data_IF_309067180398
#
_entry.id   IF_309067180398
#
_cell.length_a   1.000
_cell.length_b   1.000
_cell.length_c   1.000
_cell.angle_alpha   90.00
_cell.angle_beta   90.00
_cell.angle_gamma   90.00
#
_symmetry.space_group_name_H-M   'P 1'
#
loop_
_entity.id
_entity.type
_entity.pdbx_description
1 polymer ?
#
# COMPACT_ATOMS: atom_id res chain seq x y z
N UNK A 1 39.34 -19.24 -2.82
CA UNK A 1 38.53 -18.76 -1.86
C UNK A 1 39.32 -18.15 -0.55
N UNK A 2 38.36 -17.03 -0.07
CA UNK A 2 39.30 -16.20 0.80
C UNK A 2 38.80 -16.88 1.90
N UNK A 3 40.62 -16.82 3.00
CA UNK A 3 40.98 -17.50 3.86
C UNK A 3 40.58 -16.65 4.63
N UNK A 4 39.41 -16.67 5.49
CA UNK A 4 39.16 -16.13 6.95
C UNK A 4 38.55 -14.58 6.79
N UNK A 5 38.05 -14.35 7.99
CA UNK A 5 37.15 -13.00 7.92
C UNK A 5 38.11 -11.58 8.14
N UNK A 6 37.43 -11.03 6.97
CA UNK A 6 38.31 -9.79 7.09
C UNK A 6 38.46 -9.08 7.99
N UNK A 7 39.82 -8.33 8.36
CA UNK A 7 40.46 -7.96 9.07
C UNK A 7 39.31 -6.39 9.62
N UNK A 8 39.14 -6.30 11.13
CA UNK A 8 38.25 -5.14 11.79
C UNK A 8 38.54 -4.20 11.06
N UNK A 9 37.85 -2.88 10.37
CA UNK A 9 37.91 -1.58 10.26
C UNK A 9 38.52 -0.81 11.14
N UNK A 10 38.92 -0.81 11.86
CA UNK A 10 39.39 -0.43 13.45
C UNK A 10 40.98 -0.52 13.42
N UNK A 11 41.47 -1.76 13.15
CA UNK A 11 42.77 -2.21 12.94
C UNK A 11 43.38 -1.69 11.34
N UNK A 12 42.62 -1.55 10.44
CA UNK A 12 42.86 -1.30 9.62
C UNK A 12 43.27 0.85 9.70
N UNK A 13 42.47 1.10 10.11
CA UNK A 13 42.88 2.25 10.43
C UNK A 13 44.28 2.99 11.50
N UNK A 14 44.50 1.30 12.18
CA UNK A 14 45.74 1.56 13.03
C UNK A 14 46.98 1.21 11.88
N UNK A 15 46.50 0.44 10.89
CA UNK A 15 47.55 0.11 9.85
C UNK A 15 47.99 1.58 9.07
N UNK A 16 47.02 2.44 8.58
CA UNK A 16 47.05 3.42 7.93
C UNK A 16 48.18 4.73 8.71
N UNK A 17 47.37 4.50 9.61
CA UNK A 17 48.14 5.28 10.65
C UNK A 17 49.74 5.46 11.01
N UNK A 18 50.14 3.96 11.16
CA UNK A 18 51.73 3.75 11.41
C UNK A 18 52.11 3.45 10.19
N UNK A 19 51.61 3.38 8.83
CA UNK A 19 52.16 3.83 7.71
C UNK A 19 51.95 5.04 6.92
N UNK A 20 51.31 5.84 7.35
CA UNK A 20 51.65 7.76 7.46
C UNK A 20 52.71 8.12 8.37
N UNK A 21 52.76 7.92 9.60
CA UNK A 21 54.29 7.51 10.29
C UNK A 21 55.58 7.12 9.83
N UNK A 22 55.59 7.03 8.49
CA UNK A 22 56.97 5.84 8.08
C UNK A 22 57.39 4.44 8.35
N UNK A 23 56.57 4.06 9.26
CA UNK A 23 56.79 2.74 10.37
C UNK A 23 56.99 1.64 8.82
N UNK A 24 57.80 0.81 8.67
CA UNK A 24 58.21 -0.25 8.04
C UNK A 24 56.80 -1.56 8.00
N UNK A 25 56.47 -1.56 6.96
CA UNK A 25 55.23 -2.56 6.64
C UNK A 25 55.75 -3.77 7.47
N UNK A 26 56.97 -4.48 7.62
CA UNK A 26 57.17 -5.95 8.21
C UNK A 26 57.21 -5.45 9.70
N UNK A 27 57.27 -4.34 10.45
CA UNK A 27 57.23 -3.96 11.47
C UNK A 27 55.86 -3.45 11.88
N UNK A 28 54.84 -2.75 11.07
CA UNK A 28 53.73 -3.03 11.70
C UNK A 28 53.03 -4.11 11.79
N UNK A 29 53.14 -4.85 11.04
CA UNK A 29 52.41 -6.70 10.50
C UNK A 29 53.16 -7.46 11.45
N UNK A 30 54.49 -7.32 12.22
CA UNK A 30 54.89 -8.18 13.94
C UNK A 30 53.82 -7.92 14.80
N UNK A 31 53.80 -5.81 15.19
CA UNK A 31 52.90 -5.49 15.92
C UNK A 31 51.87 -5.89 16.06
N UNK A 32 50.89 -6.11 15.16
CA UNK A 32 49.62 -6.14 14.59
C UNK A 32 49.47 -7.35 14.77
N UNK A 33 50.41 -8.67 14.98
CA UNK A 33 50.16 -10.01 14.46
C UNK A 33 49.84 -10.41 12.97
N UNK A 34 50.12 -9.45 11.96
CA UNK A 34 49.02 -9.76 10.81
C UNK A 34 50.08 -10.38 9.70
N UNK A 35 49.46 -11.34 8.54
CA UNK A 35 50.56 -11.83 7.82
C UNK A 35 51.13 -10.71 7.16
N UNK A 36 52.78 -10.87 5.97
CA UNK A 36 53.18 -10.04 5.76
C UNK A 36 52.77 -9.67 4.04
N UNK A 37 51.81 -10.88 3.82
CA UNK A 37 51.01 -10.98 2.55
C UNK A 37 49.67 -10.03 2.55
N UNK A 38 49.00 -10.27 4.02
CA UNK A 38 47.81 -9.19 4.09
C UNK A 38 47.53 -7.74 4.44
N UNK A 39 49.63 -7.34 5.36
CA UNK A 39 49.38 -5.72 5.45
C UNK A 39 49.97 -5.20 3.80
N UNK A 40 50.59 -6.05 3.05
CA UNK A 40 51.29 -5.84 1.71
C UNK A 40 49.69 -5.06 1.24
N UNK A 41 48.85 -6.34 0.73
CA UNK A 41 47.75 -6.28 0.03
C UNK A 41 46.51 -5.33 0.70
N UNK A 42 47.03 -4.75 2.03
CA UNK A 42 46.00 -3.49 2.53
C UNK A 42 46.95 -2.06 2.09
N UNK A 43 48.15 -1.98 1.93
CA UNK A 43 48.45 -0.85 1.53
C UNK A 43 48.91 -0.25 -0.07
N UNK A 44 49.14 -1.86 -0.44
CA UNK A 44 48.84 -1.44 -1.99
C UNK A 44 46.99 -1.28 -2.60
N UNK A 45 46.15 -1.72 -2.19
CA UNK A 45 45.06 -1.48 -1.92
C UNK A 45 44.76 0.23 -1.58
N UNK A 46 45.26 0.66 -1.13
CA UNK A 46 45.74 2.03 -0.43
C UNK A 46 46.15 3.16 -1.51
N UNK A 47 47.21 2.41 -2.14
CA UNK A 47 47.73 2.98 -3.43
C UNK A 47 47.04 3.63 -4.13
N UNK A 48 46.57 2.30 -4.62
CA UNK A 48 45.62 2.06 -5.79
C UNK A 48 44.39 2.81 -5.64
N UNK A 49 43.32 2.89 -4.69
CA UNK A 49 41.99 3.17 -4.73
C UNK A 49 41.96 4.45 -3.32
N UNK A 50 43.03 4.78 -2.64
CA UNK A 50 42.68 5.59 -1.67
C UNK A 50 42.17 5.33 -0.74
N UNK A 51 41.36 3.82 -0.50
CA UNK A 51 40.31 3.50 0.29
C UNK A 51 40.88 2.44 0.77
N UNK A 52 40.27 2.53 2.47
CA UNK A 52 40.36 1.28 2.97
C UNK A 52 39.53 0.55 3.44
N UNK A 53 38.55 0.68 2.72
CA UNK A 53 37.04 -0.27 3.24
C UNK A 53 37.35 -1.49 2.23
N UNK A 54 37.02 -2.41 2.83
CA UNK A 54 36.68 -3.91 2.34
C UNK A 54 35.30 -3.53 0.63
N UNK A 55 35.69 -3.22 -0.19
CA UNK A 55 34.95 -3.56 -1.90
C UNK A 55 33.95 -4.86 -1.20
N UNK A 56 32.56 -4.59 -1.09
CA UNK A 56 31.55 -5.33 -0.92
C UNK A 56 31.68 -6.42 -2.45
N UNK A 57 31.57 -7.61 -2.35
CA UNK A 57 31.88 -8.42 -3.76
C UNK A 57 30.58 -8.38 -4.47
N UNK A 58 30.65 -8.69 -5.73
CA UNK A 58 29.38 -8.40 -7.02
C UNK A 58 27.97 -9.38 -6.36
N UNK A 59 28.53 -10.11 -5.45
CA UNK A 59 27.63 -11.27 -4.95
C UNK A 59 26.68 -12.32 -6.34
N UNK A 60 26.10 -12.91 -6.39
CA UNK A 60 25.55 -13.89 -7.10
C UNK A 60 24.72 -13.15 -8.28
N UNK A 61 24.80 -13.18 -9.53
CA UNK A 61 24.08 -12.51 -10.61
C UNK A 61 22.48 -13.33 -10.61
N UNK A 62 21.57 -12.50 -10.75
CA UNK A 62 19.54 -12.68 -10.54
C UNK A 62 19.84 -13.59 -11.53
N UNK A 63 18.71 -14.26 -11.49
CA UNK A 63 18.24 -15.43 -12.68
C UNK A 63 17.03 -14.17 -14.22
N UNK A 64 16.45 -12.86 -13.05
CA UNK A 64 15.65 -12.23 -14.09
C UNK A 64 16.91 -10.99 -14.05
N UNK A 65 16.80 -10.58 -14.80
CA UNK A 65 17.59 -9.23 -15.91
C UNK A 65 16.82 -7.93 -15.60
N UNK A 66 17.38 -6.74 -16.01
CA UNK A 66 16.19 -5.51 -15.48
C UNK A 66 15.34 -5.58 -16.85
N UNK A 67 15.59 -6.03 -17.58
CA UNK A 67 14.80 -6.07 -19.19
C UNK A 67 13.35 -7.25 -18.77
N UNK A 68 13.92 -8.38 -18.15
CA UNK A 68 12.22 -9.23 -17.72
C UNK A 68 11.80 -8.30 -16.61
N UNK A 69 12.68 -7.71 -15.95
CA UNK A 69 11.75 -6.95 -14.54
C UNK A 69 10.78 -6.10 -15.12
N UNK A 70 11.36 -5.37 -15.96
CA UNK A 70 9.88 -4.52 -16.98
C UNK A 70 9.07 -5.03 -17.62
N UNK A 71 9.16 -6.31 -18.35
CA UNK A 71 8.57 -6.80 -18.63
C UNK A 71 7.80 -7.69 -17.78
N UNK A 72 8.26 -8.43 -16.62
CA UNK A 72 6.84 -8.46 -15.43
C UNK A 72 6.01 -7.36 -14.70
N UNK A 73 6.67 -5.94 -14.36
CA UNK A 73 5.65 -5.65 -14.17
C UNK A 73 4.96 -4.77 -14.80
N UNK A 74 5.27 -4.52 -16.57
CA UNK A 74 3.90 -4.16 -17.51
C UNK A 74 3.00 -5.47 -17.47
N UNK A 75 3.27 -6.37 -17.64
CA UNK A 75 2.27 -8.14 -17.53
C UNK A 75 1.85 -7.80 -15.88
N UNK A 76 2.02 -7.61 -14.45
CA UNK A 76 1.76 -7.52 -13.36
C UNK A 76 0.28 -6.57 -13.28
N UNK A 77 1.23 -5.25 -14.42
CA UNK A 77 -0.23 -3.61 -14.12
C UNK A 77 -1.05 -4.10 -14.80
N UNK A 78 -1.01 -5.29 -16.02
CA UNK A 78 -2.17 -5.20 -17.17
C UNK A 78 -3.04 -5.93 -16.36
N UNK A 79 -2.70 -7.21 -16.00
CA UNK A 79 -3.03 -8.49 -15.05
C UNK A 79 -3.11 -7.80 -13.89
N UNK A 80 -4.02 -7.11 -13.39
CA UNK A 80 -3.37 -6.91 -11.54
C UNK A 80 -4.59 -8.32 -10.68
N UNK A 81 -5.12 -9.14 -11.48
CA UNK A 81 -6.22 -9.72 -10.24
C UNK A 81 -5.22 -10.79 -11.04
N UNK A 82 -4.48 -11.34 -11.29
CA UNK A 82 -4.11 -12.55 -11.90
C UNK A 82 -3.23 -12.98 -10.28
N UNK A 83 -3.17 -14.20 -10.15
CA UNK A 83 -2.80 -14.90 -8.93
C UNK A 83 -1.23 -15.25 -9.21
N UNK A 84 -0.54 -15.12 -8.05
CA UNK A 84 1.28 -15.50 -8.38
C UNK A 84 1.38 -16.85 -8.97
N UNK A 85 0.86 -17.93 -9.02
CA UNK A 85 0.55 -18.77 -9.84
C UNK A 85 0.54 -18.36 -11.86
N UNK A 86 -0.70 -18.09 -11.63
CA UNK A 86 -0.48 -17.95 -13.53
C UNK A 86 0.89 -16.59 -14.01
N UNK A 87 0.92 -15.91 -12.59
CA UNK A 87 2.34 -14.63 -13.44
C UNK A 87 3.55 -15.43 -13.48
N UNK A 88 3.58 -16.65 -12.76
CA UNK A 88 4.91 -17.66 -12.40
C UNK A 88 4.09 -18.70 -14.35
N UNK A 89 3.59 -19.30 -14.08
CA UNK A 89 3.62 -19.65 -15.50
C UNK A 89 3.62 -18.87 -16.81
N UNK A 90 3.14 -17.87 -16.87
CA UNK A 90 3.57 -16.86 -17.61
C UNK A 90 4.96 -16.64 -18.01
N UNK A 91 5.54 -16.14 -16.61
CA UNK A 91 6.68 -15.86 -16.55
C UNK A 91 8.13 -16.83 -16.94
N UNK A 92 7.76 -18.11 -16.87
CA UNK A 92 8.55 -19.12 -17.15
C UNK A 92 8.08 -19.36 -18.78
N UNK A 93 7.10 -19.06 -19.39
CA UNK A 93 6.40 -19.18 -21.04
C UNK A 93 7.14 -17.82 -21.53
N UNK A 94 7.13 -16.70 -21.21
CA UNK A 94 7.99 -15.78 -21.74
C UNK A 94 9.19 -15.45 -21.87
N UNK A 95 9.66 -15.86 -20.38
CA UNK A 95 11.32 -15.58 -20.23
C UNK A 95 12.47 -16.81 -20.49
N UNK A 96 11.55 -18.44 -20.73
CA UNK A 96 11.84 -19.93 -21.02
C UNK A 96 12.73 -19.94 -20.02
N UNK A 97 12.28 -19.27 -18.95
CA UNK A 97 13.27 -19.78 -17.17
C UNK A 97 12.79 -20.42 -16.77
N UNK A 98 13.19 -21.34 -16.06
CA UNK A 98 12.72 -22.25 -14.74
C UNK A 98 12.35 -21.33 -13.41
N UNK A 99 11.23 -20.66 -13.63
CA UNK A 99 11.03 -19.80 -12.24
C UNK A 99 10.47 -20.19 -11.26
N UNK A 100 10.81 -20.46 -9.69
CA UNK A 100 9.97 -20.78 -9.29
C UNK A 100 8.65 -19.54 -8.38
N UNK A 101 7.60 -19.72 -7.86
CA UNK A 101 6.36 -18.66 -7.24
C UNK A 101 7.51 -17.89 -6.41
N UNK A 102 8.12 -18.28 -5.70
CA UNK A 102 9.06 -17.69 -4.92
C UNK A 102 9.81 -16.86 -5.21
N UNK A 103 10.54 -16.53 -6.49
CA UNK A 103 11.25 -16.16 -7.66
C UNK A 103 10.50 -14.96 -7.78
N UNK A 104 9.41 -15.14 -8.20
CA UNK A 104 8.11 -14.41 -8.51
C UNK A 104 7.86 -13.11 -7.71
N UNK A 105 7.51 -13.80 -6.33
CA UNK A 105 7.53 -12.97 -5.03
C UNK A 105 8.87 -11.91 -5.27
N UNK A 106 9.69 -11.79 -4.92
CA UNK A 106 10.91 -11.45 -4.65
C UNK A 106 10.99 -10.34 -6.11
N UNK A 107 10.71 -10.47 -7.16
CA UNK A 107 10.44 -9.67 -8.62
C UNK A 107 9.81 -8.93 -8.34
N UNK A 108 8.59 -9.40 -7.70
CA UNK A 108 7.41 -7.92 -8.08
C UNK A 108 7.54 -7.48 -6.51
N UNK A 109 8.30 -7.54 -5.69
CA UNK A 109 8.68 -6.69 -4.18
C UNK A 109 10.10 -6.01 -5.11
N UNK A 110 11.04 -6.69 -6.00
CA UNK A 110 12.01 -5.36 -6.81
C UNK A 110 11.04 -4.73 -7.66
N UNK A 111 9.97 -4.63 -8.37
CA UNK A 111 9.36 -3.94 -9.08
C UNK A 111 8.74 -3.09 -8.21
N UNK A 112 8.94 -2.89 -6.75
CA UNK A 112 7.90 -1.93 -6.45
C UNK A 112 6.67 -1.93 -6.32
N UNK A 113 6.40 -3.65 -6.37
CA UNK A 113 4.90 -4.01 -6.34
C UNK A 113 4.25 -5.02 -5.31
N UNK A 114 2.80 -4.89 -4.68
CA UNK A 114 2.81 -5.76 -3.70
C UNK A 114 1.42 -6.56 -3.74
N UNK A 115 1.18 -7.50 -3.36
CA UNK A 115 -0.16 -8.04 -3.23
C UNK A 115 -0.97 -7.55 -2.24
N UNK A 116 -2.35 -6.74 -2.33
CA UNK A 116 -3.29 -6.08 -1.35
C UNK A 116 -4.68 -7.16 -1.58
N UNK A 117 -5.60 -6.88 -0.60
CA UNK A 117 -6.70 -7.11 -0.21
C UNK A 117 -7.58 -6.16 -0.88
N UNK A 118 -8.31 -6.70 -2.36
CA UNK A 118 -9.00 -5.89 -3.15
C UNK A 118 -10.18 -4.79 -2.62
N UNK A 119 -10.58 -3.82 -2.42
CA UNK A 119 -11.47 -3.07 -2.21
C UNK A 119 -12.93 -3.83 -2.79
N UNK A 120 -13.96 -4.24 -2.11
CA UNK A 120 -15.01 -4.29 -2.86
C UNK A 120 -15.54 -3.06 -2.73
N UNK A 121 -16.13 -2.36 -4.35
CA UNK A 121 -17.07 -0.97 -4.39
C UNK A 121 -18.37 -2.15 -5.23
N UNK A 122 -19.50 -0.94 -4.80
CA UNK A 122 -20.57 -1.34 -5.98
C UNK A 122 -20.32 -0.97 -6.73
N UNK A 123 -19.98 -1.29 -8.06
CA UNK A 123 -20.36 -1.27 -9.75
C UNK A 123 -21.15 0.30 -9.58
N UNK A 124 -21.06 1.21 -10.20
CA UNK A 124 -21.92 2.58 -10.93
C UNK A 124 -21.79 2.83 -11.93
N UNK A 125 -22.77 2.75 -12.69
CA UNK A 125 -23.07 3.10 -14.25
C UNK A 125 -23.01 4.69 -14.13
N UNK A 126 -22.25 5.40 -15.80
CA UNK A 126 -22.27 6.91 -15.74
C UNK A 126 -23.29 7.71 -15.30
N UNK A 127 -24.30 6.81 -15.80
CA UNK A 127 -26.22 7.79 -15.27
C UNK A 127 -26.28 7.88 -13.39
N UNK A 128 -25.86 6.76 -13.13
CA UNK A 128 -25.81 6.95 -11.40
C UNK A 128 -24.80 7.53 -10.88
N UNK A 129 -23.67 7.83 -11.49
CA UNK A 129 -22.78 8.68 -11.15
C UNK A 129 -22.77 10.35 -10.78
N UNK A 130 -23.72 10.00 -12.15
CA UNK A 130 -23.95 11.89 -12.44
C UNK A 130 -25.18 12.27 -11.49
N UNK A 131 -25.98 11.30 -11.46
CA UNK A 131 -27.12 11.31 -10.13
C UNK A 131 -26.68 11.77 -8.86
N UNK A 132 -25.66 10.91 -8.62
CA UNK A 132 -25.30 10.78 -7.35
C UNK A 132 -24.50 11.96 -7.05
N UNK A 133 -23.85 12.52 -8.16
CA UNK A 133 -22.82 13.82 -8.31
C UNK A 133 -23.85 15.14 -8.23
N UNK A 134 -24.68 15.34 -8.92
CA UNK A 134 -25.79 16.00 -8.67
C UNK A 134 -26.85 16.34 -7.41
N UNK A 135 -27.13 15.17 -6.82
CA UNK A 135 -27.59 15.34 -5.58
C UNK A 135 -26.69 15.63 -4.78
N UNK A 136 -25.27 15.09 -4.70
CA UNK A 136 -24.60 16.06 -3.58
C UNK A 136 -24.28 17.16 -3.85
N UNK A 137 -23.93 17.98 -4.95
CA UNK A 137 -24.26 19.36 -5.35
C UNK A 137 -25.17 19.80 -4.94
N UNK A 138 -26.04 19.71 -4.80
CA UNK A 138 -28.08 20.25 -4.69
C UNK A 138 -27.82 20.35 -3.23
N UNK A 139 -26.95 19.49 -2.50
CA UNK A 139 -27.39 19.11 -0.67
C UNK A 139 -26.00 19.72 -0.40
N UNK A 140 -25.07 20.06 -1.13
CA UNK A 140 -23.70 20.57 -0.08
C UNK A 140 -24.26 22.29 0.65
N UNK A 141 -24.89 22.50 -0.04
CA UNK A 141 -24.87 23.89 0.93
C UNK A 141 -26.10 23.49 1.88
N UNK A 142 -26.72 22.14 2.42
CA UNK A 142 -27.70 22.62 3.67
C UNK A 142 -26.96 22.45 4.82
N UNK A 143 -28.25 23.44 5.54
CA UNK A 143 -27.68 23.58 7.08
C UNK A 143 -27.93 22.23 7.73
N UNK A 144 -27.39 22.15 9.15
CA UNK A 144 -27.77 20.80 9.91
C UNK A 144 -29.13 21.35 10.46
N UNK A 145 -29.67 21.85 10.49
CA UNK A 145 -31.03 22.09 10.69
C UNK A 145 -31.51 21.38 9.65
N UNK A 146 -31.98 21.36 8.51
CA UNK A 146 -31.92 20.52 7.35
C UNK A 146 -32.04 19.44 7.21
N UNK A 147 -30.85 18.88 7.73
CA UNK A 147 -30.54 17.50 8.12
C UNK A 147 -30.94 16.63 9.21
N UNK A 148 -31.24 17.34 10.10
CA UNK A 148 -32.34 16.91 11.39
C UNK A 148 -33.97 16.48 10.63
N UNK A 149 -33.98 16.91 9.57
CA UNK A 149 -35.88 16.67 9.50
C UNK A 149 -35.51 15.72 8.26
N UNK A 150 -34.18 15.01 8.07
CA UNK A 150 -34.35 13.56 6.79
C UNK A 150 -33.92 12.51 7.91
N UNK A 151 -35.49 11.79 7.30
CA UNK A 151 -35.27 10.28 8.35
C UNK A 151 -34.61 9.26 7.43
N UNK A 152 -34.02 8.67 7.60
CA UNK A 152 -32.95 7.60 7.50
C UNK A 152 -33.37 6.33 7.86
N UNK A 153 -33.95 5.24 6.45
CA UNK A 153 -34.32 3.66 6.88
C UNK A 153 -33.24 2.92 5.89
N UNK A 154 -32.69 1.62 6.31
CA UNK A 154 -32.62 0.75 5.20
C UNK A 154 -32.38 -0.18 5.98
N UNK A 155 -32.56 -1.25 5.08
CA UNK A 155 -32.44 -3.09 4.78
C UNK A 155 -31.02 -3.88 5.22
N UNK A 156 -30.69 -4.08 6.11
CA UNK A 156 -29.30 -5.00 5.98
C UNK A 156 -29.41 -6.17 5.73
N UNK A 157 -28.89 -6.96 5.02
CA UNK A 157 -28.35 -8.87 5.10
C UNK A 157 -27.51 -8.81 6.16
N UNK A 158 -27.93 -9.83 7.15
CA UNK A 158 -26.69 -10.20 7.29
C UNK A 158 -25.55 -11.73 7.01
N UNK A 159 -24.76 -11.50 6.93
CA UNK A 159 -24.36 -12.98 6.07
C UNK A 159 -23.21 -13.22 6.98
N UNK A 160 -22.97 -14.55 7.83
CA UNK A 160 -21.77 -14.97 8.16
C UNK A 160 -21.46 -15.68 7.66
N UNK A 161 -19.74 -15.58 7.06
CA UNK A 161 -19.14 -16.04 5.94
C UNK A 161 -18.08 -16.59 6.79
N UNK A 162 -17.86 -17.72 6.63
CA UNK A 162 -16.38 -18.38 7.21
C UNK A 162 -15.29 -18.72 5.95
N UNK A 163 -13.88 -17.82 6.55
CA UNK A 163 -12.62 -18.08 5.61
C UNK A 163 -12.28 -16.55 4.81
N UNK A 164 -10.82 -16.55 4.07
CA UNK A 164 -10.15 -15.61 3.31
C UNK A 164 -11.26 -15.55 2.51
N UNK A 165 -12.05 -14.32 2.42
CA UNK A 165 -13.13 -14.35 0.96
C UNK A 165 -12.29 -12.75 0.54
N UNK A 166 -11.35 -12.88 -0.35
CA UNK A 166 -10.65 -11.40 -0.65
C UNK A 166 -10.09 -12.05 -1.76
N UNK A 167 -10.62 -11.13 -3.18
CA UNK A 167 -8.92 -11.40 -4.06
C UNK A 167 -8.12 -10.46 -3.96
N UNK A 168 -7.20 -10.49 -4.12
CA UNK A 168 -6.06 -9.85 -4.22
C UNK A 168 -5.73 -9.43 -5.16
N UNK A 169 -5.09 -8.15 -5.59
CA UNK A 169 -4.50 -7.45 -6.75
C UNK A 169 -3.31 -6.75 -6.28
N UNK A 170 -2.04 -7.06 -7.15
CA UNK A 170 -1.10 -6.16 -7.77
C UNK A 170 -1.37 -4.78 -7.76
N UNK A 171 -0.73 -3.77 -7.02
CA UNK A 171 -0.46 -2.45 -7.28
C UNK A 171 0.91 -2.20 -6.86
N UNK A 172 0.70 -0.80 -6.81
CA UNK A 172 1.59 0.12 -5.91
C UNK A 172 1.00 0.59 -5.09
N UNK A 173 1.95 1.30 -3.85
CA UNK A 173 0.58 2.23 -2.37
C UNK A 173 -0.11 3.21 -2.90
N UNK A 174 0.69 4.02 -4.24
CA UNK A 174 -0.15 5.09 -4.65
C UNK A 174 -1.71 4.33 -5.86
N UNK A 175 -1.83 3.24 -6.20
CA UNK A 175 -2.77 2.72 -7.12
C UNK A 175 -3.76 2.77 -6.50
N UNK A 176 -4.33 2.85 -4.92
CA UNK A 176 -5.35 2.44 -3.68
C UNK A 176 -6.31 2.73 -4.72
N UNK A 177 -6.51 3.75 -5.08
CA UNK A 177 -7.74 4.14 -5.66
C UNK A 177 -7.87 4.03 -6.94
N UNK A 178 -7.75 3.79 -7.42
CA UNK A 178 -7.40 3.22 -9.27
C UNK A 178 -8.68 2.19 -9.47
N UNK A 179 -9.45 2.62 -10.29
CA UNK A 179 -10.91 1.90 -10.25
C UNK A 179 -10.40 0.13 -11.14
N UNK A 180 -9.32 0.04 -11.65
CA UNK A 180 -8.83 -1.33 -11.92
C UNK A 180 -8.45 -2.30 -10.78
N UNK A 181 -8.21 -1.60 -9.54
CA UNK A 181 -7.80 -2.31 -8.35
C UNK A 181 -8.76 -2.69 -7.59
N UNK A 182 -10.38 -2.26 -7.65
CA UNK A 182 -11.49 -2.59 -7.25
C UNK A 182 -11.99 -4.18 -7.20
N UNK A 183 -12.33 -4.55 -6.51
CA UNK A 183 -13.60 -5.73 -6.69
C UNK A 183 -15.13 -5.18 -6.75
N UNK A 184 -15.15 -5.49 -8.31
CA UNK A 184 -16.93 -4.78 -8.35
C UNK A 184 -17.77 -5.44 -7.91
N UNK A 185 -18.44 -5.35 -6.90
CA UNK A 185 -20.08 -6.17 -6.34
C UNK A 185 -21.22 -5.45 -6.71
N UNK A 186 -22.07 -6.31 -7.48
CA UNK A 186 -23.44 -6.11 -7.63
C UNK A 186 -23.99 -6.16 -6.64
N UNK A 187 -24.45 -5.08 -5.64
CA UNK A 187 -25.37 -5.49 -4.61
C UNK A 187 -27.48 -5.53 -5.13
N UNK A 188 -27.58 -5.48 -6.23
CA UNK A 188 -29.01 -5.72 -6.17
C UNK A 188 -28.87 -5.97 -8.23
N UNK A 189 -30.15 -6.46 -8.44
CA UNK A 189 -29.85 -6.44 -10.58
C UNK A 189 -30.69 -5.11 -10.73
N UNK A 190 -29.99 -4.64 -11.79
CA UNK A 190 -29.84 -3.25 -12.89
C UNK A 190 -30.98 -1.98 -12.32
N UNK A 191 -32.34 -2.95 -12.09
CA UNK A 191 -33.44 -1.96 -11.91
C UNK A 191 -33.16 -1.76 -10.35
N UNK A 192 -32.38 -1.67 -9.19
CA UNK A 192 -32.70 -0.89 -8.44
C UNK A 192 -31.43 -0.71 -7.72
N UNK A 193 -31.59 0.82 -7.58
CA UNK A 193 -30.53 1.93 -7.40
C UNK A 193 -29.64 1.39 -6.29
N UNK A 194 -28.39 1.41 -6.15
CA UNK A 194 -27.18 2.10 -5.74
C UNK A 194 -27.53 3.46 -5.53
N UNK A 195 -28.05 4.02 -4.67
CA UNK A 195 -27.60 5.55 -3.96
C UNK A 195 -28.25 5.37 -2.61
N UNK A 196 -27.83 6.02 -1.78
CA UNK A 196 -28.73 6.53 -0.34
C UNK A 196 -30.36 6.70 -1.35
N UNK A 197 -31.22 6.10 -0.76
CA UNK A 197 -32.66 5.60 -1.69
C UNK A 197 -32.65 7.19 -1.98
N UNK A 198 -33.64 7.51 -2.65
CA UNK A 198 -34.99 8.72 -2.77
C UNK A 198 -35.66 7.80 -1.93
N UNK A 199 -35.69 7.76 -0.27
CA UNK A 199 -36.28 7.33 0.72
C UNK A 199 -37.31 8.14 0.19
N UNK A 200 -38.45 8.43 0.81
CA UNK A 200 -40.03 9.49 0.90
C UNK A 200 -39.21 10.06 1.46
N UNK A 201 -38.47 11.60 1.19
CA UNK A 201 -37.86 12.35 1.87
C UNK A 201 -39.57 12.96 2.80
N UNK A 202 -40.53 12.07 3.71
CA UNK A 202 -41.15 13.00 4.56
C UNK A 202 -40.68 13.72 5.01
N UNK A 203 -40.97 15.12 4.65
CA UNK A 203 -40.72 16.27 5.20
C UNK A 203 -42.21 16.14 6.07
N UNK A 204 -41.94 15.94 7.40
CA UNK A 204 -43.06 15.49 8.37
C UNK A 204 -43.55 16.90 8.48
N UNK A 205 -44.51 17.40 7.92
CA UNK A 205 -45.26 18.47 8.31
C UNK A 205 -46.13 18.51 9.82
N UNK A 206 -45.91 18.94 10.85
CA UNK A 206 -46.38 18.40 12.29
C UNK A 206 -47.67 18.40 12.38
N UNK A 207 -48.69 18.29 11.03
CA UNK A 207 -50.46 17.64 11.02
C UNK A 207 -50.64 16.23 11.34
N UNK A 208 -49.51 15.24 10.50
CA UNK A 208 -49.56 13.81 10.83
C UNK A 208 -49.12 13.02 12.00
N UNK A 209 -48.56 13.67 13.10
CA UNK A 209 -48.53 12.74 14.51
C UNK A 209 -49.76 12.19 15.01
N UNK A 210 -50.79 11.49 14.91
CA UNK A 210 -51.60 10.93 15.11
C UNK A 210 -52.27 9.59 14.11
N UNK A 211 -51.77 8.64 13.61
CA UNK A 211 -52.13 7.52 13.49
C UNK A 211 -51.06 6.32 13.07
N UNK A 212 -50.08 6.54 14.64
CA UNK A 212 -49.30 5.02 14.51
C UNK A 212 -49.18 4.28 16.05
N UNK A 213 -49.82 2.89 15.93
CA UNK A 213 -50.13 2.71 17.24
C UNK A 213 -48.46 2.15 17.80
N UNK A 214 -48.56 1.40 18.99
CA UNK A 214 -47.40 1.85 20.29
C UNK A 214 -46.84 -0.28 19.81
N UNK A 215 -45.82 -0.17 19.21
CA UNK A 215 -44.64 -1.60 18.91
C UNK A 215 -44.04 -0.91 20.18
N UNK A 216 -44.54 -2.41 21.00
CA UNK A 216 -43.47 -2.75 22.34
C UNK A 216 -42.38 -2.39 22.28
N UNK A 217 -41.40 -2.15 23.34
CA UNK A 217 -40.06 -2.23 23.49
C UNK A 217 -39.03 -3.40 24.13
N UNK A 218 -38.60 -3.16 22.89
CA UNK A 218 -37.90 -4.70 23.56
C UNK A 218 -36.14 -4.01 23.83
N UNK A 219 -35.51 -3.71 25.17
CA UNK A 219 -34.80 -3.22 25.61
C UNK A 219 -33.71 -4.48 25.16
N UNK A 220 -32.30 -3.54 24.26
CA UNK A 220 -30.98 -3.69 24.70
C UNK A 220 -30.03 -2.54 23.82
N UNK A 221 -29.39 -2.53 24.77
CA UNK A 221 -27.46 -1.88 24.44
C UNK A 221 -27.42 -1.31 23.02
N UNK A 222 -27.12 -0.10 23.55
CA UNK A 222 -26.39 1.12 22.98
C UNK A 222 -25.05 0.51 21.82
N UNK A 223 -25.29 0.68 20.53
CA UNK A 223 -23.32 0.81 20.20
C UNK A 223 -23.91 2.59 19.28
N UNK A 224 -23.83 3.89 19.92
CA UNK A 224 -23.38 5.08 19.19
C UNK A 224 -22.27 5.25 18.11
N UNK A 225 -22.61 4.56 17.14
CA UNK A 225 -21.13 5.15 15.75
C UNK A 225 -21.96 6.65 15.85
N UNK A 226 -21.15 7.55 16.16
CA UNK A 226 -20.82 8.65 15.33
C UNK A 226 -19.98 8.81 14.24
N UNK A 227 -20.75 8.41 13.12
CA UNK A 227 -20.26 8.38 12.12
C UNK A 227 -20.10 10.24 11.36
N UNK A 228 -18.65 10.65 12.20
CA UNK A 228 -18.60 12.31 11.52
C UNK A 228 -18.29 12.49 10.04
N UNK A 229 -18.96 13.28 9.51
CA UNK A 229 -18.72 14.12 8.53
C UNK A 229 -17.16 13.75 7.55
N UNK A 230 -16.11 13.73 8.13
CA UNK A 230 -14.60 13.58 7.24
C UNK A 230 -14.43 12.44 6.96
N UNK A 231 -14.93 11.29 7.60
CA UNK A 231 -15.31 9.69 6.73
C UNK A 231 -15.86 9.45 5.38
N UNK A 232 -16.91 10.75 5.05
CA UNK A 232 -17.74 10.70 3.97
C UNK A 232 -16.74 11.60 3.12
N UNK A 233 -15.66 12.79 3.37
CA UNK A 233 -15.53 13.44 2.44
C UNK A 233 -14.11 12.78 2.03
N UNK A 234 -14.03 11.98 2.78
CA UNK A 234 -12.56 11.38 1.73
C UNK A 234 -12.63 10.22 0.68
N UNK A 235 -14.10 9.43 0.82
CA UNK A 235 -14.41 8.22 -0.17
C UNK A 235 -15.22 9.54 -1.61
N UNK A 236 -15.31 10.53 -1.60
CA UNK A 236 -15.43 11.29 -2.89
C UNK A 236 -14.34 11.99 -3.51
N UNK A 237 -13.16 12.23 -2.67
CA UNK A 237 -11.53 12.42 -3.68
C UNK A 237 -11.66 13.55 -3.80
N UNK A 238 -12.64 14.57 -2.69
CA UNK A 238 -12.51 16.16 -2.85
C UNK A 238 -10.99 16.49 -1.43
N UNK A 239 -9.91 16.77 -2.31
CA UNK A 239 -9.09 17.25 -1.44
C UNK A 239 -9.22 18.53 -0.55
N UNK A 240 -9.81 18.63 0.38
CA UNK A 240 -9.84 19.94 1.29
C UNK A 240 -8.65 20.42 1.65
N UNK A 241 -8.36 21.85 1.14
CA UNK A 241 -7.47 22.48 1.31
C UNK A 241 -7.96 23.22 3.01
N UNK A 242 -7.04 22.92 4.15
CA UNK A 242 -7.38 23.53 5.57
C UNK A 242 -6.68 24.66 5.40
N UNK A 243 -7.61 25.61 5.11
CA UNK A 243 -7.09 27.22 5.50
C UNK A 243 -7.39 27.40 7.37
N UNK A 244 -6.15 27.48 8.07
CA UNK A 244 -6.57 27.76 9.25
C UNK A 244 -7.26 29.02 9.50
N UNK A 245 -7.93 29.22 10.58
CA UNK A 245 -8.47 30.32 11.30
C UNK A 245 -8.55 29.94 12.47
N UNK A 246 -7.55 30.23 12.93
CA UNK A 246 -7.17 30.41 14.72
C UNK A 246 -7.60 32.37 15.14
N UNK A 247 -8.70 32.37 16.40
CA UNK A 247 -9.20 33.37 16.56
C UNK A 247 -8.97 32.87 18.56
N UNK A 248 -8.17 32.63 19.19
CA UNK A 248 -7.69 33.61 19.48
C UNK A 248 -8.65 34.64 20.79
N UNK A 249 -8.63 34.10 21.56
CA UNK A 249 -9.48 34.15 22.89
C UNK A 249 -8.80 35.96 23.52
N UNK A 250 -9.56 37.01 23.44
CA UNK A 250 -9.61 37.49 24.76
C UNK A 250 -10.74 38.18 25.26
#
# INVERSE_FOLDING_TARGET
MGRGSPIPPMMRRKIVEQYQKGVSQRKIAKSLKLSSSTMHNIIQRLRESGTISVCKGQGRKTILDAHDLRALRRHCITYRNATVMEITTWAQEYFQKTLSVNTIHRAIRRCRLKLYRSKKKPYLNMIQKRRRFLWAKAHLKWTVAKWKTVLWSDESKFEVLFGKLGRHVIRTKEDKDNPSCYQRSVQKPASLMPMPKLLFCFTCDSSTMNKLLPIQTFNNTHIKYQLSMTDYAMAVGIKCHNSQLSSGLN
#
